data_IF_925598862884
#
_entry.id   IF_925598862884
#
_cell.length_a   1.000
_cell.length_b   1.000
_cell.length_c   1.000
_cell.angle_alpha   90.00
_cell.angle_beta   90.00
_cell.angle_gamma   90.00
#
_symmetry.space_group_name_H-M   'P 1'
#
loop_
_entity.id
_entity.type
_entity.pdbx_description
1 polymer ?
#
# COMPACT_ATOMS: atom_id res chain seq x y z
N UNK A 1 15.36 11.02 -11.26
CA UNK A 1 14.47 10.06 -11.91
C UNK A 1 13.82 9.24 -11.59
N UNK A 2 14.99 8.15 -11.57
CA UNK A 2 14.71 6.97 -11.50
C UNK A 2 14.76 6.93 -9.90
N UNK A 3 15.73 7.62 -9.08
CA UNK A 3 15.47 7.54 -7.64
C UNK A 3 14.20 7.33 -7.12
N UNK A 4 13.64 8.15 -7.01
CA UNK A 4 12.20 8.59 -7.04
C UNK A 4 11.20 7.52 -7.40
N UNK A 5 11.50 6.88 -8.80
CA UNK A 5 10.86 6.11 -9.32
C UNK A 5 10.73 4.67 -8.19
N UNK A 6 12.23 4.25 -8.16
CA UNK A 6 12.65 3.22 -6.78
C UNK A 6 11.52 3.67 -5.38
N UNK A 7 11.67 4.46 -5.38
CA UNK A 7 11.15 4.56 -3.81
C UNK A 7 9.74 4.54 -3.87
N UNK A 8 8.96 4.95 -4.92
CA UNK A 8 7.42 4.79 -5.23
C UNK A 8 7.17 3.24 -5.48
N UNK A 9 8.16 2.15 -5.99
CA UNK A 9 8.07 1.11 -6.43
C UNK A 9 8.34 0.68 -4.69
N UNK A 10 9.12 0.60 -3.87
CA UNK A 10 9.11 0.18 -2.50
C UNK A 10 7.85 0.51 -1.98
N UNK A 11 7.50 2.14 -1.88
CA UNK A 11 6.45 2.16 -1.18
C UNK A 11 4.75 1.35 -1.16
N UNK A 12 5.13 1.53 -3.25
CA UNK A 12 3.83 0.64 -3.60
C UNK A 12 3.44 -1.16 -3.22
N UNK A 13 5.18 -1.63 -2.86
CA UNK A 13 5.05 -2.74 -2.69
C UNK A 13 4.84 -3.26 -1.27
N UNK A 14 5.16 -1.99 -0.58
CA UNK A 14 4.91 -2.25 1.26
C UNK A 14 3.00 -2.45 1.04
N UNK A 15 2.58 -1.27 0.90
CA UNK A 15 0.88 -1.30 0.71
C UNK A 15 -0.13 -2.15 0.58
N UNK A 16 1.03 -2.61 -0.89
CA UNK A 16 0.10 -3.94 -1.92
C UNK A 16 0.62 -4.90 -1.02
N UNK A 17 1.55 -5.72 -0.09
CA UNK A 17 1.55 -6.81 1.07
C UNK A 17 0.86 -6.64 2.09
N UNK A 18 1.20 -5.02 2.57
CA UNK A 18 0.23 -5.22 3.63
C UNK A 18 -1.16 -4.94 3.62
N UNK A 19 -1.85 -4.59 2.45
CA UNK A 19 -3.34 -5.00 1.96
C UNK A 19 -3.70 -6.54 1.94
N UNK A 20 -2.84 -7.65 1.65
CA UNK A 20 -2.71 -8.78 1.15
C UNK A 20 -2.85 -9.87 2.06
N UNK A 21 -1.99 -9.03 3.01
CA UNK A 21 -1.62 -10.12 3.88
C UNK A 21 -2.59 -9.61 5.17
N UNK A 22 -3.02 -8.22 5.27
CA UNK A 22 -4.50 -7.88 5.76
C UNK A 22 -5.39 -8.00 5.88
N UNK A 23 -5.99 -8.37 4.42
CA UNK A 23 -6.85 -9.14 4.04
C UNK A 23 -7.13 -10.16 4.64
N UNK A 24 -5.30 -11.49 4.75
CA UNK A 24 -6.09 -12.82 5.11
C UNK A 24 -6.16 -12.63 6.62
N UNK A 25 -5.65 -11.95 7.14
CA UNK A 25 -5.39 -11.96 8.60
C UNK A 25 -5.02 -10.43 8.79
N UNK A 26 -6.08 -9.68 9.35
CA UNK A 26 -5.55 -8.21 9.96
C UNK A 26 -4.83 -8.18 11.22
N UNK A 27 -4.31 -9.16 11.97
CA UNK A 27 -3.76 -8.97 12.91
C UNK A 27 -2.47 -8.99 12.35
N UNK A 28 -2.04 -9.48 11.24
CA UNK A 28 -0.55 -9.80 10.71
C UNK A 28 0.12 -8.27 10.24
N UNK A 29 -0.72 -6.96 10.18
CA UNK A 29 -0.43 -6.08 9.48
C UNK A 29 -0.65 -4.63 10.08
N UNK A 30 -2.18 -4.85 11.38
CA UNK A 30 -2.87 -4.05 12.01
C UNK A 30 -2.62 -4.15 14.02
N UNK A 31 -1.29 -5.01 14.31
CA UNK A 31 -0.66 -5.70 15.32
C UNK A 31 -1.07 -4.85 16.08
N UNK A 32 -0.40 -3.22 15.94
CA UNK A 32 -0.63 -2.38 16.90
C UNK A 32 -1.41 -1.34 17.16
N UNK A 33 -2.88 -1.51 16.04
CA UNK A 33 -4.29 -1.10 16.58
C UNK A 33 -4.96 -1.64 17.26
N UNK A 34 -5.63 -0.91 18.06
CA UNK A 34 -7.01 -1.57 18.71
C UNK A 34 -7.70 -2.08 18.40
N UNK A 35 -8.06 -2.23 16.78
CA UNK A 35 -9.11 -2.82 16.12
C UNK A 35 -8.04 -3.10 14.71
N UNK A 36 -8.53 -4.29 15.02
CA UNK A 36 -8.14 -5.39 14.03
C UNK A 36 -9.37 -6.12 12.70
N UNK A 37 -9.82 -5.19 11.75
CA UNK A 37 -10.45 -5.36 11.25
C UNK A 37 -10.30 -5.17 9.43
N UNK A 38 -10.99 -6.12 8.68
CA UNK A 38 -10.36 -6.06 7.16
C UNK A 38 -10.92 -4.49 6.60
N UNK A 39 -12.08 -3.64 7.22
CA UNK A 39 -11.83 -2.44 6.68
C UNK A 39 -11.31 -1.12 7.37
N UNK A 40 -10.30 -1.41 8.20
CA UNK A 40 -9.20 -0.74 8.61
C UNK A 40 -8.20 -1.32 7.71
N UNK A 41 -7.64 -2.62 7.46
CA UNK A 41 -6.69 -2.65 6.41
C UNK A 41 -6.53 -2.32 5.16
N UNK A 42 -8.10 -2.17 4.19
CA UNK A 42 -8.34 -1.40 3.47
C UNK A 42 -8.26 0.13 3.48
N UNK A 43 -8.64 0.84 5.01
CA UNK A 43 -7.96 2.03 4.76
C UNK A 43 -6.84 2.50 5.11
N UNK A 44 -5.99 2.02 5.71
CA UNK A 44 -4.70 2.45 5.98
C UNK A 44 -3.38 1.53 4.49
N UNK A 45 -3.81 0.87 4.41
CA UNK A 45 -3.18 -0.47 3.30
C UNK A 45 -3.57 -0.41 1.89
N UNK A 46 -5.31 -1.14 1.45
CA UNK A 46 -5.54 -0.42 0.30
C UNK A 46 -5.42 0.63 -0.40
N UNK A 47 -6.27 1.57 0.21
CA UNK A 47 -6.50 3.33 -0.42
C UNK A 47 -5.11 3.68 -0.71
N UNK A 48 -3.94 3.55 0.28
CA UNK A 48 -2.89 3.84 -0.64
C UNK A 48 -2.34 2.72 -1.77
N UNK A 49 -2.80 1.43 -1.36
CA UNK A 49 -2.11 1.03 -2.42
C UNK A 49 -2.48 1.39 -3.86
N UNK A 50 -3.86 2.00 -4.13
CA UNK A 50 -4.53 2.48 -5.06
C UNK A 50 -3.83 3.08 -5.28
N UNK A 51 -3.91 4.39 -4.65
CA UNK A 51 -2.97 5.85 -4.48
C UNK A 51 -1.84 5.39 -5.04
N UNK A 52 -0.33 5.18 -4.76
CA UNK A 52 0.15 4.78 -4.87
C UNK A 52 0.27 4.45 -6.54
N UNK A 53 -0.84 3.18 -6.96
CA UNK A 53 -0.66 2.90 -7.87
C UNK A 53 -0.94 3.70 -9.39
N UNK A 54 -1.76 4.72 -9.21
CA UNK A 54 -2.30 6.01 -9.95
C UNK A 54 -0.65 6.66 -10.32
N UNK A 55 -0.40 6.79 -9.04
CA UNK A 55 1.23 7.82 -8.64
C UNK A 55 1.93 7.12 -9.63
N UNK A 56 2.12 5.95 -9.91
CA UNK A 56 3.13 5.26 -10.52
C UNK A 56 2.99 5.32 -12.05
N UNK A 57 1.03 5.42 -12.11
CA UNK A 57 1.14 5.09 -13.67
C UNK A 57 1.42 6.41 -14.73
N UNK A 58 0.82 7.49 -13.82
CA UNK A 58 1.70 8.71 -14.17
C UNK A 58 3.01 9.25 -14.30
N UNK A 59 3.52 8.51 -13.27
CA UNK A 59 5.34 8.63 -13.76
C UNK A 59 5.78 8.30 -14.80
N UNK A 60 5.08 7.03 -15.28
CA UNK A 60 5.50 5.93 -16.35
C UNK A 60 5.21 6.26 -17.27
N UNK A 61 4.41 6.82 -17.26
CA UNK A 61 3.80 7.43 -18.95
C UNK A 61 3.54 8.95 -19.30
N UNK A 62 4.39 9.78 -17.81
CA UNK A 62 4.42 11.31 -17.92
C UNK A 62 5.97 11.60 -17.82
N UNK A 63 6.78 10.85 -17.40
CA UNK A 63 8.25 11.05 -16.64
C UNK A 63 8.68 10.62 -18.54
#
# INVERSE_FOLDING_TARGET
METVATGIDILFLFTLLGTILGLIRPVIVLWFMHRFNRLTVLKFYGIPAVFMYFVKLVLVHWA
#
